data_IF_720140255772
#
_entry.id   IF_720140255772
#
_cell.length_a   1.000
_cell.length_b   1.000
_cell.length_c   1.000
_cell.angle_alpha   90.00
_cell.angle_beta   90.00
_cell.angle_gamma   90.00
#
_symmetry.space_group_name_H-M   'P 1'
#
loop_
_entity.id
_entity.type
_entity.pdbx_description
1 polymer ?
#
# COMPACT_ATOMS: atom_id res chain seq x y z
N UNK A 1 -40.01 -12.66 -16.93
CA UNK A 1 -40.28 -11.04 -16.30
C UNK A 1 -40.39 -10.89 -14.95
N UNK A 2 -38.77 -11.15 -14.38
CA UNK A 2 -38.44 -10.57 -13.24
C UNK A 2 -36.75 -10.24 -13.71
N UNK A 3 -36.59 -9.02 -13.75
CA UNK A 3 -34.90 -8.24 -13.64
C UNK A 3 -33.89 -9.07 -12.67
N UNK A 4 -33.09 -9.39 -12.61
CA UNK A 4 -31.72 -8.45 -12.60
C UNK A 4 -31.44 -7.24 -12.06
N UNK A 5 -31.28 -7.84 -10.84
CA UNK A 5 -30.08 -6.56 -9.74
C UNK A 5 -29.61 -7.06 -8.88
N UNK A 6 -28.38 -7.46 -8.81
CA UNK A 6 -27.32 -8.03 -7.98
C UNK A 6 -26.92 -6.67 -7.58
N UNK A 7 -26.20 -6.21 -6.45
CA UNK A 7 -25.60 -5.14 -6.48
C UNK A 7 -24.24 -5.58 -6.46
N UNK A 8 -23.54 -4.66 -7.30
CA UNK A 8 -21.92 -4.39 -7.27
C UNK A 8 -21.31 -4.16 -5.65
N UNK A 9 -20.97 -4.91 -5.29
CA UNK A 9 -20.32 -5.14 -4.28
C UNK A 9 -18.40 -5.30 -4.38
N UNK A 10 -17.93 -4.30 -4.95
CA UNK A 10 -16.07 -4.69 -5.06
C UNK A 10 -15.69 -3.21 -4.87
N UNK A 11 -16.24 -2.58 -3.91
CA UNK A 11 -15.45 -1.06 -3.70
C UNK A 11 -14.27 -1.61 -2.00
N UNK A 12 -14.52 -2.42 -1.29
CA UNK A 12 -13.19 -2.71 -0.12
C UNK A 12 -12.13 -3.11 0.11
N UNK A 13 -11.64 -3.93 -0.79
CA UNK A 13 -10.19 -4.29 -0.78
C UNK A 13 -9.02 -3.48 -1.39
N UNK A 14 -9.21 -1.94 -1.50
CA UNK A 14 -7.89 -1.05 -1.36
C UNK A 14 -7.28 -0.22 -0.48
N UNK A 15 -8.20 -0.75 0.63
CA UNK A 15 -7.21 -0.40 1.95
C UNK A 15 -5.81 -0.81 2.40
N UNK A 16 -5.67 -2.46 1.80
CA UNK A 16 -4.32 -2.67 2.05
C UNK A 16 -3.30 -2.53 1.14
N UNK A 17 -3.46 -1.80 -0.24
CA UNK A 17 -2.27 -0.69 -0.40
C UNK A 17 -2.12 0.72 -0.06
N UNK A 18 -2.70 1.10 0.58
CA UNK A 18 -2.87 2.56 0.85
C UNK A 18 -1.94 2.25 2.47
N UNK A 19 -2.13 1.62 3.24
CA UNK A 19 -1.07 1.62 4.53
C UNK A 19 0.48 1.67 4.75
N UNK A 20 0.85 0.47 3.15
CA UNK A 20 2.13 0.59 3.42
C UNK A 20 3.51 1.10 3.12
N UNK A 21 2.39 2.18 2.79
CA UNK A 21 2.99 3.27 1.57
C UNK A 21 3.40 4.72 2.67
N UNK A 22 2.40 5.06 3.86
CA UNK A 22 2.55 6.26 4.61
C UNK A 22 3.66 6.31 5.77
N UNK A 23 3.75 5.16 5.84
CA UNK A 23 5.61 4.41 6.95
C UNK A 23 6.55 4.91 6.12
N UNK A 24 6.88 4.83 4.65
CA UNK A 24 8.14 4.32 4.07
C UNK A 24 9.03 5.75 4.76
N UNK A 25 8.31 6.86 4.68
CA UNK A 25 9.31 7.89 5.75
C UNK A 25 9.96 7.42 7.02
N UNK A 26 9.14 7.06 7.87
CA UNK A 26 9.65 7.04 9.16
C UNK A 26 10.40 5.65 9.17
N UNK A 27 9.83 4.42 8.51
CA UNK A 27 10.72 3.20 7.79
C UNK A 27 12.01 3.90 7.84
N UNK A 28 11.75 4.70 6.88
CA UNK A 28 13.66 4.94 6.22
C UNK A 28 14.15 5.92 7.31
N UNK A 29 13.66 6.45 8.34
CA UNK A 29 14.50 7.24 9.32
C UNK A 29 15.00 6.61 10.17
N UNK A 30 13.99 5.09 10.73
CA UNK A 30 14.43 3.98 11.74
C UNK A 30 15.64 3.35 11.11
N UNK A 31 15.22 2.91 9.80
CA UNK A 31 16.05 1.69 9.64
C UNK A 31 18.39 2.71 9.60
N UNK A 32 17.84 4.11 9.15
CA UNK A 32 19.18 4.92 9.07
C UNK A 32 19.90 5.03 10.42
N UNK A 33 19.27 5.09 11.44
CA UNK A 33 19.65 5.25 12.84
C UNK A 33 19.93 4.03 13.18
N UNK A 34 18.90 2.77 12.90
CA UNK A 34 19.78 1.24 12.74
C UNK A 34 20.93 1.30 12.21
N UNK A 35 21.39 1.57 11.20
CA UNK A 35 22.57 1.67 10.35
C UNK A 35 23.53 2.00 10.94
N UNK A 36 23.41 3.10 11.51
CA UNK A 36 24.44 4.34 12.41
C UNK A 36 24.45 4.10 13.94
N UNK A 37 24.09 2.69 14.31
CA UNK A 37 24.01 2.12 15.80
C UNK A 37 23.33 2.83 16.66
N UNK A 38 22.20 3.70 16.76
CA UNK A 38 21.79 4.87 17.29
C UNK A 38 20.45 4.04 17.73
N UNK A 39 20.56 2.81 19.30
CA UNK A 39 19.40 2.75 19.48
C UNK A 39 18.29 3.58 20.44
N UNK A 40 18.78 4.84 20.96
CA UNK A 40 18.22 5.51 21.66
C UNK A 40 16.97 6.19 20.60
N UNK A 41 17.75 6.83 19.60
CA UNK A 41 17.17 7.82 18.50
C UNK A 41 16.03 6.64 18.19
N UNK A 42 16.34 5.59 17.36
CA UNK A 42 15.15 4.65 17.00
C UNK A 42 13.95 4.75 18.17
N UNK A 43 13.97 4.43 19.51
CA UNK A 43 13.16 4.36 20.04
C UNK A 43 11.94 6.02 20.60
N UNK A 44 13.17 6.85 20.18
CA UNK A 44 12.53 8.29 20.00
C UNK A 44 12.08 8.58 18.93
N UNK A 45 12.34 7.86 17.56
CA UNK A 45 11.29 8.29 16.43
C UNK A 45 10.11 7.20 16.65
N UNK A 46 10.01 6.02 16.97
CA UNK A 46 9.27 4.86 17.30
C UNK A 46 8.47 5.90 18.09
N UNK A 47 8.76 6.51 19.17
CA UNK A 47 7.73 6.70 20.12
C UNK A 47 6.59 8.46 19.61
N UNK A 48 7.46 9.15 19.34
CA UNK A 48 6.76 9.88 18.49
C UNK A 48 6.29 9.54 16.89
N UNK A 49 6.52 8.81 16.35
CA UNK A 49 5.68 8.29 15.32
C UNK A 49 4.08 7.61 15.67
N UNK A 50 4.02 7.10 17.05
CA UNK A 50 3.16 6.60 17.62
C UNK A 50 2.04 7.33 17.82
N UNK A 51 2.41 8.75 18.73
CA UNK A 51 1.90 9.58 18.50
C UNK A 51 1.14 10.80 17.32
N UNK A 52 2.00 10.71 15.91
CA UNK A 52 1.71 11.08 15.19
C UNK A 52 0.43 10.35 14.61
N UNK A 53 0.38 8.87 14.56
CA UNK A 53 0.09 8.14 13.86
C UNK A 53 -1.47 7.87 14.79
N UNK A 54 -1.51 8.00 16.39
CA UNK A 54 -2.71 8.11 17.20
C UNK A 54 -3.52 9.81 17.09
N UNK A 55 -2.66 10.93 16.63
CA UNK A 55 -3.39 11.73 16.19
C UNK A 55 -4.60 12.17 14.94
N UNK A 56 -3.46 11.22 14.31
CA UNK A 56 -4.33 11.29 12.97
C UNK A 56 -5.07 10.07 12.92
N UNK A 57 -5.46 8.82 13.68
CA UNK A 57 -6.44 7.77 14.45
C UNK A 57 -7.81 8.81 14.53
N UNK A 58 -7.34 9.72 16.30
CA UNK A 58 -8.53 10.56 16.46
C UNK A 58 -8.76 11.52 15.46
N UNK A 59 -8.10 12.49 14.69
CA UNK A 59 -9.13 13.62 14.03
C UNK A 59 -9.45 12.41 12.70
N UNK A 60 -9.31 11.16 12.59
CA UNK A 60 -9.97 10.08 11.48
C UNK A 60 -11.26 10.30 12.19
N UNK A 61 -11.01 9.66 13.08
CA UNK A 61 -12.92 9.14 13.73
C UNK A 61 -13.69 10.70 14.40
N UNK A 62 -13.16 11.89 14.74
CA UNK A 62 -13.68 12.59 14.47
C UNK A 62 -14.40 13.31 13.42
N UNK A 63 -13.89 13.30 12.16
CA UNK A 63 -14.18 13.77 10.88
C UNK A 63 -15.15 12.84 10.25
N UNK A 64 -14.85 11.60 10.85
CA UNK A 64 -16.02 10.38 10.68
C UNK A 64 -17.53 10.56 11.34
N UNK A 65 -16.79 10.45 12.46
CA UNK A 65 -18.34 11.06 12.81
C UNK A 65 -19.29 11.79 13.11
N UNK A 66 -18.27 13.60 12.60
CA UNK A 66 -18.82 14.34 11.60
C UNK A 66 -19.55 14.58 11.03
N UNK A 67 -18.85 13.86 10.03
CA UNK A 67 -19.55 14.10 8.41
C UNK A 67 -19.70 12.93 7.57
N UNK A 68 -19.34 11.75 8.08
CA UNK A 68 -20.13 10.40 7.63
C UNK A 68 -21.53 10.38 7.59
N UNK A 69 -22.55 10.27 8.96
CA UNK A 69 -23.45 10.13 9.17
C UNK A 69 -24.66 10.84 7.23
N UNK A 70 -24.16 12.44 7.20
CA UNK A 70 -24.41 13.40 6.93
C UNK A 70 -24.42 13.00 5.29
N UNK A 71 -23.36 12.78 4.68
CA UNK A 71 -22.90 12.54 3.60
C UNK A 71 -23.46 11.29 3.40
N UNK A 72 -23.57 10.30 3.95
CA UNK A 72 -23.58 8.74 3.71
C UNK A 72 -25.61 8.61 3.51
N UNK A 73 -26.13 9.88 4.22
CA UNK A 73 -27.68 9.85 4.24
C UNK A 73 -27.91 10.73 3.05
N UNK A 74 -26.98 11.55 2.42
CA UNK A 74 -27.33 12.21 1.21
C UNK A 74 -27.18 11.59 0.11
N UNK A 75 -25.97 10.52 -0.13
CA UNK A 75 -25.78 9.38 -1.28
C UNK A 75 -27.05 8.33 -1.39
N UNK A 76 -27.20 7.36 -0.23
CA UNK A 76 -27.84 6.26 -0.40
C UNK A 76 -29.28 6.48 -0.24
N UNK A 77 -29.87 6.13 -1.31
CA UNK A 77 -31.75 6.49 -1.16
C UNK A 77 -32.36 5.23 -0.57
N UNK A 78 -32.06 4.40 -0.40
CA UNK A 78 -32.76 3.27 0.70
C UNK A 78 -32.24 3.79 2.27
N UNK A 79 -32.65 4.19 3.17
CA UNK A 79 -32.24 4.82 4.16
C UNK A 79 -32.45 2.96 5.51
N UNK A 80 -32.88 2.60 5.58
CA UNK A 80 -32.60 1.23 5.64
C UNK A 80 -30.75 1.03 5.71
N UNK A 81 -30.52 0.57 4.42
CA UNK A 81 -29.30 0.50 4.19
C UNK A 81 -28.19 2.05 4.36
N UNK A 82 -28.42 2.94 4.29
CA UNK A 82 -27.95 3.85 4.93
C UNK A 82 -27.83 3.85 5.89
N UNK A 83 -28.29 3.84 7.57
CA UNK A 83 -28.08 3.00 8.50
C UNK A 83 -27.19 2.39 9.03
N UNK A 84 -27.48 1.10 8.43
CA UNK A 84 -26.55 0.23 8.43
C UNK A 84 -25.32 0.18 8.25
N UNK A 85 -25.17 0.98 7.02
CA UNK A 85 -23.54 1.84 6.35
C UNK A 85 -23.35 2.18 7.60
N UNK A 86 -23.86 3.42 8.06
CA UNK A 86 -23.30 4.09 8.89
C UNK A 86 -23.31 3.46 10.49
N UNK A 87 -23.52 2.90 10.94
CA UNK A 87 -23.63 1.78 12.17
C UNK A 87 -21.96 1.02 11.81
N UNK A 88 -22.09 0.19 10.73
CA UNK A 88 -20.77 -0.18 10.60
C UNK A 88 -19.72 0.45 10.22
N UNK A 89 -19.68 1.61 10.23
CA UNK A 89 -18.40 2.72 9.57
C UNK A 89 -18.23 3.32 11.09
N UNK A 90 -19.27 3.63 12.13
CA UNK A 90 -18.68 3.81 13.41
C UNK A 90 -18.43 3.41 14.32
N UNK A 91 -18.25 1.91 14.34
CA UNK A 91 -17.86 0.89 14.53
C UNK A 91 -17.05 0.50 14.19
N UNK A 92 -16.85 0.09 12.89
CA UNK A 92 -15.43 -0.04 12.02
C UNK A 92 -13.71 0.91 12.52
N UNK A 93 -14.75 2.40 12.67
CA UNK A 93 -13.78 3.67 12.69
C UNK A 93 -12.44 3.52 13.87
N UNK A 94 -13.08 2.56 15.22
CA UNK A 94 -12.33 2.57 16.22
C UNK A 94 -11.38 1.46 15.71
N UNK A 95 -11.42 0.84 14.87
CA UNK A 95 -9.90 -0.31 14.43
C UNK A 95 -9.09 0.76 14.18
N UNK A 96 -9.13 1.99 13.38
CA UNK A 96 -8.32 3.34 12.99
C UNK A 96 -6.67 3.31 14.14
N UNK A 97 -7.41 3.05 15.45
CA UNK A 97 -5.89 3.29 15.79
C UNK A 97 -5.04 1.80 16.18
N UNK A 98 -5.80 0.59 16.23
CA UNK A 98 -4.99 -0.40 16.26
C UNK A 98 -4.57 -0.63 14.62
N UNK A 99 -4.96 -0.11 13.62
CA UNK A 99 -4.45 -0.03 12.40
C UNK A 99 -3.48 0.72 12.05
N UNK A 100 -2.95 1.50 12.81
CA UNK A 100 -1.83 2.72 12.24
C UNK A 100 -1.40 2.48 13.86
N UNK A 101 -1.24 1.57 14.90
CA UNK A 101 -0.43 1.05 15.42
C UNK A 101 0.51 -0.38 14.99
N UNK A 102 -0.11 -1.01 14.21
CA UNK A 102 0.08 -2.12 13.32
C UNK A 102 0.84 -1.68 11.98
N UNK A 103 0.20 -0.21 11.43
CA UNK A 103 1.63 -0.19 10.43
C UNK A 103 2.62 0.37 11.11
N UNK A 104 3.10 1.15 12.45
CA UNK A 104 4.02 1.37 13.39
C UNK A 104 5.19 0.38 13.40
N UNK A 105 4.00 -0.31 13.81
CA UNK A 105 5.11 -2.04 14.33
C UNK A 105 5.67 -2.30 13.05
N UNK A 106 5.03 -2.39 11.58
CA UNK A 106 5.94 -2.75 10.77
C UNK A 106 7.02 -1.82 9.93
N UNK A 107 6.64 -0.56 10.59
CA UNK A 107 8.01 0.27 9.85
C UNK A 107 9.34 -0.10 11.45
N UNK A 108 8.65 -0.48 12.55
CA UNK A 108 9.91 -0.43 13.05
C UNK A 108 10.58 -1.83 12.91
N UNK A 109 10.06 -2.67 13.25
CA UNK A 109 10.58 -4.33 12.61
C UNK A 109 11.20 -4.51 11.21
N UNK A 110 10.23 -3.85 10.23
CA UNK A 110 11.21 -3.86 9.27
C UNK A 110 12.38 -2.95 9.23
N UNK A 111 12.51 -1.31 9.66
CA UNK A 111 13.87 -0.59 10.09
C UNK A 111 15.36 -1.31 10.82
N UNK A 112 14.72 -2.06 11.29
CA UNK A 112 15.70 -2.80 12.56
C UNK A 112 16.12 -4.12 11.92
N UNK A 113 15.56 -4.63 10.76
CA UNK A 113 15.89 -6.12 9.67
C UNK A 113 15.84 -7.07 10.97
N UNK A 114 14.15 -7.34 11.58
CA UNK A 114 13.63 -7.88 12.62
C UNK A 114 12.26 -8.37 12.27
N UNK A 115 12.36 -8.59 10.84
CA UNK A 115 10.73 -9.06 9.87
C UNK A 115 10.45 -10.39 10.16
N UNK A 116 11.17 -11.05 10.42
CA UNK A 116 10.66 -12.69 10.69
C UNK A 116 9.39 -12.55 12.01
N UNK A 117 9.42 -11.80 12.89
CA UNK A 117 8.34 -11.19 14.12
C UNK A 117 7.02 -10.84 13.44
N UNK A 118 6.88 -10.09 11.68
CA UNK A 118 6.23 -9.75 11.31
C UNK A 118 4.57 -10.58 11.37
N UNK A 119 5.31 -11.99 10.95
CA UNK A 119 4.63 -13.36 9.84
C UNK A 119 3.42 -13.24 11.54
N UNK A 120 4.04 -13.41 12.55
CA UNK A 120 3.45 -14.29 13.99
C UNK A 120 2.59 -13.01 14.16
N UNK A 121 2.29 -11.77 13.50
CA UNK A 121 1.48 -10.69 14.28
C UNK A 121 0.39 -10.84 13.52
N UNK A 122 0.69 -10.81 11.81
CA UNK A 122 0.03 -11.21 10.71
C UNK A 122 -0.65 -12.66 11.05
N UNK A 123 -0.28 -13.39 11.19
CA UNK A 123 -1.05 -14.50 11.43
C UNK A 123 -1.79 -14.95 12.43
N UNK A 124 -1.57 -14.28 13.45
CA UNK A 124 -2.50 -14.22 14.58
C UNK A 124 -4.04 -13.17 14.08
N UNK A 125 -3.46 -12.07 13.37
CA UNK A 125 -4.44 -10.90 13.01
C UNK A 125 -5.40 -11.77 12.00
N UNK A 126 -4.80 -12.70 11.02
CA UNK A 126 -5.48 -13.34 9.78
C UNK A 126 -6.49 -14.39 10.55
N UNK A 127 -5.64 -15.65 11.60
CA UNK A 127 -6.91 -16.47 12.02
C UNK A 127 -8.24 -15.57 13.22
N UNK A 128 -7.48 -14.53 14.16
CA UNK A 128 -8.87 -14.14 15.05
C UNK A 128 -9.38 -13.46 14.27
N UNK A 129 -9.24 -12.64 13.05
CA UNK A 129 -10.40 -12.47 11.81
C UNK A 129 -11.24 -13.27 11.43
N UNK A 130 -10.71 -14.81 10.61
CA UNK A 130 -11.28 -15.95 10.65
C UNK A 130 -12.22 -16.10 11.31
N UNK A 131 -11.89 -16.26 12.45
CA UNK A 131 -12.46 -17.13 13.56
C UNK A 131 -13.77 -16.73 14.12
N UNK A 132 -13.38 -14.85 14.20
CA UNK A 132 -14.22 -13.64 14.75
C UNK A 132 -15.40 -13.87 13.97
N UNK A 133 -14.87 -13.47 12.77
CA UNK A 133 -15.81 -13.37 11.37
C UNK A 133 -17.50 -14.99 11.37
N UNK A 134 -16.56 -15.74 11.60
CA UNK A 134 -17.51 -16.85 11.46
C UNK A 134 -18.27 -17.08 12.89
N UNK A 135 -17.85 -16.08 13.86
CA UNK A 135 -18.96 -16.66 15.09
C UNK A 135 -19.66 -15.07 14.87
N UNK A 136 -19.06 -14.19 14.96
CA UNK A 136 -20.08 -13.08 14.86
C UNK A 136 -21.30 -12.73 13.75
N UNK A 137 -20.92 -13.85 12.55
CA UNK A 137 -21.58 -12.90 11.44
C UNK A 137 -22.19 -14.54 11.55
N UNK A 138 -22.48 -15.20 11.82
CA UNK A 138 -23.42 -15.94 11.53
C UNK A 138 -23.60 -17.17 13.24
N UNK A 139 -23.53 -16.22 14.12
CA UNK A 139 -23.97 -16.60 15.50
C UNK A 139 -23.51 -17.89 16.39
N UNK A 140 -22.16 -18.38 15.58
CA UNK A 140 -21.41 -19.75 15.75
C UNK A 140 -20.53 -19.39 17.12
N UNK A 141 -20.00 -20.70 17.86
CA UNK A 141 -18.85 -20.62 18.79
C UNK A 141 -19.70 -20.18 20.39
N UNK A 142 -21.04 -19.60 20.08
CA UNK A 142 -21.50 -19.51 21.30
C UNK A 142 -21.63 -17.60 21.71
N UNK A 143 -20.92 -17.07 19.98
CA UNK A 143 -20.89 -15.80 20.34
C UNK A 143 -22.46 -15.11 19.56
N UNK A 144 -22.95 -14.08 20.12
CA UNK A 144 -24.42 -13.21 19.30
C UNK A 144 -24.38 -13.39 17.96
N UNK A 145 -25.01 -13.50 17.21
CA UNK A 145 -25.59 -13.22 15.83
C UNK A 145 -25.70 -12.03 15.48
N UNK A 146 -24.67 -10.73 15.51
CA UNK A 146 -24.56 -9.66 15.03
C UNK A 146 -24.75 -9.22 13.55
N UNK A 147 -24.21 -10.13 12.45
CA UNK A 147 -24.67 -10.16 11.30
C UNK A 147 -23.43 -9.09 10.48
N UNK A 148 -23.80 -8.37 9.57
CA UNK A 148 -23.09 -7.34 9.28
C UNK A 148 -21.93 -6.68 9.80
N UNK A 149 -21.75 -6.11 11.11
CA UNK A 149 -21.94 -5.43 12.00
C UNK A 149 -20.49 -6.47 12.62
N UNK A 150 -20.96 -7.79 12.62
CA UNK A 150 -20.01 -8.33 13.22
C UNK A 150 -18.40 -8.66 12.49
N UNK A 151 -18.24 -7.84 11.31
CA UNK A 151 -17.35 -8.05 10.22
C UNK A 151 -16.45 -7.00 10.86
N UNK A 152 -17.11 -5.63 11.28
CA UNK A 152 -16.45 -4.78 11.86
C UNK A 152 -15.74 -4.95 13.56
N UNK A 153 -16.50 -5.40 14.06
CA UNK A 153 -15.71 -5.98 15.82
C UNK A 153 -14.78 -7.11 15.28
N UNK A 154 -14.91 -8.04 14.33
CA UNK A 154 -13.85 -9.22 14.35
C UNK A 154 -12.49 -8.39 13.92
N UNK A 155 -12.81 -7.57 13.14
CA UNK A 155 -11.60 -7.04 12.48
C UNK A 155 -11.15 -5.86 13.64
N UNK A 156 -11.60 -5.28 14.17
CA UNK A 156 -10.70 -4.58 15.41
C UNK A 156 -10.36 -5.70 16.50
N UNK A 157 -10.66 -6.69 16.42
CA UNK A 157 -10.20 -7.69 17.56
C UNK A 157 -9.20 -8.11 17.00
N UNK A 158 -8.98 -8.64 16.03
CA UNK A 158 -7.78 -9.16 14.76
C UNK A 158 -6.93 -8.09 14.92
N UNK A 159 -7.42 -6.74 14.69
CA UNK A 159 -6.06 -5.81 14.63
C UNK A 159 -5.10 -5.89 15.97
N UNK A 160 -6.32 -5.63 17.36
CA UNK A 160 -5.75 -5.73 18.30
C UNK A 160 -4.94 -6.57 18.73
N UNK A 161 -5.08 -8.32 18.29
CA UNK A 161 -4.88 -9.65 18.79
C UNK A 161 -3.31 -9.57 17.94
N UNK A 162 -3.23 -9.06 16.76
CA UNK A 162 -2.31 -8.93 16.58
C UNK A 162 -1.10 -8.02 16.43
N UNK A 163 -1.20 -6.97 16.97
CA UNK A 163 -0.71 -5.97 17.48
C UNK A 163 -0.35 -6.59 18.81
N UNK A 164 -1.59 -7.20 19.97
CA UNK A 164 -0.96 -7.98 21.44
C UNK A 164 -0.23 -8.91 21.03
N UNK A 165 -0.02 -9.82 20.20
CA UNK A 165 1.22 -10.89 19.95
C UNK A 165 2.40 -10.02 19.64
N UNK A 166 2.62 -9.10 18.73
CA UNK A 166 4.18 -8.17 18.92
C UNK A 166 4.19 -8.28 19.89
N UNK A 167 3.46 -7.19 20.33
CA UNK A 167 3.70 -6.61 21.63
C UNK A 167 4.67 -7.42 22.44
N UNK A 168 3.93 -8.89 22.82
CA UNK A 168 4.54 -9.79 23.35
C UNK A 168 5.76 -10.10 22.90
N UNK A 169 5.94 -10.21 21.91
CA UNK A 169 7.39 -11.12 21.41
C UNK A 169 8.48 -9.71 21.78
N UNK A 170 8.24 -8.61 21.61
CA UNK A 170 9.16 -7.43 21.63
C UNK A 170 9.57 -7.59 22.99
N UNK A 171 8.52 -7.43 23.92
CA UNK A 171 9.10 -7.74 25.47
C UNK A 171 9.71 -8.87 25.90
N UNK A 172 9.43 -10.08 25.31
CA UNK A 172 9.93 -11.51 25.51
C UNK A 172 11.67 -11.43 24.86
N UNK A 173 11.87 -10.89 23.68
CA UNK A 173 12.66 -10.48 22.69
C UNK A 173 13.80 -9.80 23.80
N UNK A 174 13.36 -9.00 24.65
CA UNK A 174 14.06 -7.63 24.95
C UNK A 174 14.51 -6.23 24.47
N UNK A 175 13.77 -5.92 22.98
CA UNK A 175 13.96 -5.60 22.46
C UNK A 175 13.25 -3.76 22.68
N UNK A 176 12.26 -3.95 23.61
CA UNK A 176 11.72 -2.51 24.36
C UNK A 176 12.96 -2.43 25.02
N UNK A 177 13.74 -3.01 25.60
CA UNK A 177 15.34 -2.72 26.50
C UNK A 177 16.37 -1.92 26.08
N UNK A 178 16.46 -2.57 25.02
CA UNK A 178 17.30 -2.56 23.47
C UNK A 178 17.04 -0.83 23.51
N UNK A 179 15.77 -0.64 22.88
CA UNK A 179 15.73 0.75 21.93
C UNK A 179 15.17 2.16 23.19
N UNK A 180 15.03 1.57 24.11
CA UNK A 180 14.59 2.97 25.79
C UNK A 180 13.39 3.50 25.13
N UNK A 181 12.05 2.51 24.47
CA UNK A 181 10.82 3.11 23.98
C UNK A 181 10.16 4.25 25.00
N UNK A 182 10.53 3.97 26.06
CA UNK A 182 9.73 5.13 27.25
C UNK A 182 10.94 5.36 27.86
N UNK A 183 11.70 5.80 28.02
CA UNK A 183 12.95 6.66 28.85
C UNK A 183 13.49 7.98 28.57
N UNK A 184 12.85 8.17 29.01
CA UNK A 184 12.87 10.20 29.05
C UNK A 184 12.79 10.49 27.79
N UNK A 185 11.67 10.42 27.19
CA UNK A 185 11.10 11.20 26.08
C UNK A 185 10.02 12.10 26.05
N UNK A 186 10.61 13.07 26.43
CA UNK A 186 9.64 14.39 26.26
C UNK A 186 9.04 14.97 24.86
N UNK A 187 7.82 15.18 24.88
CA UNK A 187 7.38 15.26 23.09
C UNK A 187 8.03 16.15 22.61
N UNK A 188 8.96 16.58 21.18
CA UNK A 188 9.53 17.32 20.66
C UNK A 188 9.62 17.37 19.43
N UNK A 189 9.00 18.93 19.65
CA UNK A 189 8.59 19.30 17.75
C UNK A 189 9.46 19.23 16.67
N UNK A 190 10.64 19.05 16.92
CA UNK A 190 11.86 19.24 15.90
C UNK A 190 11.47 17.45 15.26
N UNK A 191 10.86 16.51 16.11
CA UNK A 191 11.31 14.85 15.99
C UNK A 191 9.84 15.14 15.05
N UNK A 192 8.65 15.43 15.46
CA UNK A 192 7.63 15.62 15.01
C UNK A 192 7.63 16.05 13.76
N UNK A 193 7.86 17.59 13.57
CA UNK A 193 8.75 18.28 12.24
C UNK A 193 8.89 17.06 10.96
N UNK A 194 9.87 16.55 11.89
CA UNK A 194 11.56 15.83 10.66
C UNK A 194 10.23 14.68 10.57
N UNK A 195 9.28 13.99 10.91
CA UNK A 195 8.53 13.15 10.60
C UNK A 195 7.26 13.45 9.36
N UNK A 196 6.89 14.90 9.98
CA UNK A 196 6.04 15.35 8.92
C UNK A 196 6.78 15.33 7.76
N UNK A 197 7.75 16.18 7.77
CA UNK A 197 8.70 16.69 6.32
C UNK A 197 9.11 15.70 5.54
N UNK A 198 9.68 14.69 5.88
CA UNK A 198 9.43 13.39 5.41
C UNK A 198 8.77 12.73 4.93
N UNK A 199 7.22 12.58 5.85
CA UNK A 199 6.28 11.47 5.02
C UNK A 199 5.57 12.69 4.65
N UNK A 200 5.36 14.17 4.23
CA UNK A 200 4.44 14.62 3.85
C UNK A 200 4.96 14.17 2.07
N UNK A 201 5.80 14.51 1.42
CA UNK A 201 6.11 14.53 -0.04
C UNK A 201 5.30 13.21 -0.48
N UNK A 202 5.70 11.94 0.30
CA UNK A 202 5.12 10.55 0.28
C UNK A 202 3.62 10.53 -0.31
N UNK A 203 3.23 11.13 1.11
CA UNK A 203 1.77 11.19 1.24
C UNK A 203 1.15 12.02 -0.27
N UNK A 204 1.51 12.64 -0.52
CA UNK A 204 1.22 13.57 -1.35
C UNK A 204 1.55 13.10 -3.01
N UNK A 205 2.84 12.16 -2.93
CA UNK A 205 3.22 11.46 -3.77
C UNK A 205 1.82 10.51 -4.37
N UNK A 206 1.73 9.74 -3.67
CA UNK A 206 0.22 8.61 -3.51
C UNK A 206 -1.17 9.29 -4.18
N UNK A 207 -1.28 10.73 -3.23
CA UNK A 207 -2.46 11.31 -3.59
C UNK A 207 -2.75 11.90 -4.99
N UNK A 208 -1.59 11.87 -5.74
CA UNK A 208 -1.34 12.31 -6.68
C UNK A 208 -1.54 11.00 -7.86
N UNK A 209 -0.79 9.97 -7.25
CA UNK A 209 -1.01 8.86 -8.30
C UNK A 209 -2.53 7.84 -8.13
N UNK A 210 -3.10 7.78 -7.40
CA UNK A 210 -4.65 7.65 -6.81
C UNK A 210 -5.63 8.59 -8.21
N UNK A 211 -5.41 9.89 -8.17
CA UNK A 211 -6.21 10.46 -8.78
C UNK A 211 -5.28 10.26 -10.26
N UNK A 212 -4.59 10.01 -11.09
CA UNK A 212 -3.94 9.44 -12.18
C UNK A 212 -5.05 7.97 -12.37
N UNK A 213 -5.07 7.32 -11.48
CA UNK A 213 -5.68 6.16 -11.63
C UNK A 213 -7.60 6.43 -11.94
N UNK A 214 -7.64 7.10 -10.87
CA UNK A 214 -9.44 7.79 -11.35
C UNK A 214 -9.31 8.40 -12.90
N UNK A 215 -8.29 9.27 -13.26
CA UNK A 215 -8.28 9.81 -14.40
C UNK A 215 -8.71 8.81 -15.76
N UNK A 216 -7.27 7.62 -15.35
CA UNK A 216 -7.85 6.70 -16.15
C UNK A 216 -8.80 5.57 -16.80
N UNK A 217 -9.64 5.88 -15.30
CA UNK A 217 -10.80 4.80 -15.31
C UNK A 217 -12.10 5.50 -15.87
N UNK A 218 -12.33 6.73 -15.64
CA UNK A 218 -12.74 7.88 -16.41
C UNK A 218 -12.56 7.68 -17.70
N UNK A 219 -11.87 8.00 -18.63
CA UNK A 219 -11.54 7.90 -19.92
C UNK A 219 -11.71 6.29 -20.21
N UNK A 220 -11.87 5.08 -19.83
CA UNK A 220 -12.14 4.24 -20.02
C UNK A 220 -13.55 3.78 -19.92
N UNK A 221 -14.24 4.73 -19.07
CA UNK A 221 -15.69 4.05 -19.30
C UNK A 221 -16.38 4.58 -20.60
N UNK A 222 -15.74 6.05 -21.09
CA UNK A 222 -16.12 6.31 -22.63
C UNK A 222 -16.03 5.02 -23.82
N UNK A 223 -15.50 4.22 -23.35
CA UNK A 223 -15.03 2.65 -24.33
C UNK A 223 -16.03 1.92 -23.91
N UNK A 224 -16.94 2.16 -23.03
CA UNK A 224 -18.32 0.89 -23.07
C UNK A 224 -17.86 0.39 -21.47
N UNK A 225 -19.39 -0.38 -21.12
CA UNK A 225 -19.19 -1.21 -19.48
C UNK A 225 -18.40 -2.37 -19.87
N UNK A 226 -17.69 -2.69 -20.94
CA UNK A 226 -17.00 -4.16 -21.56
C UNK A 226 -15.58 -3.84 -20.96
N UNK A 227 -15.11 -2.44 -21.38
CA UNK A 227 -14.09 -1.92 -21.53
C UNK A 227 -13.37 -2.07 -19.62
N UNK A 228 -14.69 -1.12 -19.38
CA UNK A 228 -14.37 -1.09 -17.61
C UNK A 228 -13.88 -2.72 -17.10
N UNK A 229 -15.29 -3.20 -17.34
CA UNK A 229 -15.01 -4.77 -16.78
C UNK A 229 -13.64 -5.56 -16.61
N UNK A 230 -13.17 -5.23 -18.14
CA UNK A 230 -11.92 -5.84 -18.30
C UNK A 230 -10.49 -4.84 -17.20
N UNK A 231 -10.81 -3.81 -17.41
CA UNK A 231 -10.12 -3.03 -16.53
C UNK A 231 -10.13 -2.99 -15.31
N UNK A 232 -11.15 -3.46 -14.57
CA UNK A 232 -10.98 -3.67 -13.15
C UNK A 232 -10.46 -5.36 -13.36
N UNK A 233 -10.69 -5.66 -13.56
CA UNK A 233 -10.37 -7.33 -13.86
C UNK A 233 -8.60 -7.04 -13.94
N UNK A 234 -8.48 -6.21 -14.75
CA UNK A 234 -6.65 -6.41 -14.87
C UNK A 234 -5.91 -5.47 -13.90
N UNK A 235 -6.77 -4.17 -13.08
CA UNK A 235 -6.04 -3.81 -11.85
C UNK A 235 -5.80 -4.80 -10.36
N UNK A 236 -7.12 -5.80 -10.68
CA UNK A 236 -7.05 -6.67 -9.62
C UNK A 236 -6.08 -7.71 -9.44
N UNK A 237 -5.59 -8.17 -10.73
CA UNK A 237 -4.72 -8.77 -11.34
C UNK A 237 -3.46 -8.31 -11.13
N UNK A 238 -3.21 -7.10 -11.41
CA UNK A 238 -2.09 -6.31 -11.34
C UNK A 238 -1.88 -5.93 -9.40
N UNK A 239 -2.51 -5.14 -9.08
CA UNK A 239 -2.58 -5.43 -7.62
C UNK A 239 -1.97 -6.74 -6.89
N UNK A 240 -2.55 -7.93 -7.04
CA UNK A 240 -2.37 -9.26 -6.53
C UNK A 240 -0.64 -9.75 -6.69
N UNK A 241 -0.56 -9.69 -7.98
CA UNK A 241 0.87 -9.49 -8.16
C UNK A 241 2.36 -8.85 -7.91
N UNK A 242 1.41 -7.61 -7.78
CA UNK A 242 2.35 -6.07 -7.53
C UNK A 242 2.45 -6.16 -5.69
N UNK A 243 1.85 -7.13 -4.85
CA UNK A 243 2.26 -7.07 -3.91
C UNK A 243 4.20 -7.71 -3.50
N UNK A 244 4.50 -8.45 -4.52
CA UNK A 244 5.51 -9.26 -4.78
C UNK A 244 6.54 -7.59 -5.03
N UNK A 245 5.97 -7.11 -5.60
CA UNK A 245 7.15 -5.63 -6.07
C UNK A 245 7.24 -4.71 -4.95
N UNK A 246 6.05 -4.49 -4.33
CA UNK A 246 5.89 -3.71 -3.45
C UNK A 246 6.71 -4.16 -2.23
N UNK A 247 6.64 -5.06 -2.15
CA UNK A 247 7.86 -6.16 -0.99
C UNK A 247 9.41 -5.64 -0.90
N UNK A 248 9.71 -5.98 -2.24
CA UNK A 248 11.05 -5.70 -2.81
C UNK A 248 11.05 -4.04 -2.76
N UNK A 249 10.76 -3.17 -2.86
CA UNK A 249 10.13 -2.11 -2.93
C UNK A 249 10.44 -1.62 -1.55
N UNK A 250 9.90 -1.72 -0.58
CA UNK A 250 9.96 -1.67 0.94
C UNK A 250 10.78 -1.99 1.22
N UNK A 251 11.76 -3.42 1.01
CA UNK A 251 13.04 -4.22 1.44
C UNK A 251 14.09 -3.07 0.79
N UNK A 252 14.02 -2.52 -1.05
CA UNK A 252 15.09 -1.48 -0.72
C UNK A 252 15.25 -0.38 -0.40
N UNK A 253 14.13 0.30 -0.09
CA UNK A 253 14.29 1.13 0.96
C UNK A 253 14.70 1.57 2.27
N UNK A 254 14.57 0.13 3.35
CA UNK A 254 15.04 -0.08 4.45
C UNK A 254 16.67 -0.35 3.91
N UNK A 255 16.55 -1.19 3.42
CA UNK A 255 18.04 -1.89 3.50
C UNK A 255 18.88 -0.38 2.98
N UNK A 256 18.54 0.40 1.89
CA UNK A 256 19.63 1.32 1.31
C UNK A 256 19.64 2.08 2.07
N UNK A 257 18.89 2.75 3.04
CA UNK A 257 19.25 3.88 4.53
C UNK A 257 19.69 3.08 5.27
N UNK A 258 19.75 1.50 5.49
CA UNK A 258 20.37 0.99 6.54
C UNK A 258 22.11 0.70 6.01
N UNK A 259 22.34 0.75 4.97
CA UNK A 259 23.47 1.24 4.07
C UNK A 259 24.28 2.40 4.51
N UNK A 260 23.12 3.12 3.91
CA UNK A 260 23.98 4.67 4.20
C UNK A 260 24.57 4.87 5.47
N UNK A 261 23.36 4.60 6.61
CA UNK A 261 23.45 4.87 8.27
C UNK A 261 25.09 4.40 8.15
N UNK A 262 24.99 2.84 7.81
CA UNK A 262 27.03 2.09 8.44
C UNK A 262 27.60 2.70 7.40
N UNK A 263 27.19 4.02 6.50
CA UNK A 263 28.68 4.87 6.23
C UNK A 263 29.11 4.25 4.90
N UNK A 264 28.35 2.68 4.49
CA UNK A 264 28.53 1.78 3.20
C UNK A 264 28.24 2.19 2.10
N UNK A 265 28.31 3.45 1.87
CA UNK A 265 27.04 4.14 0.68
C UNK A 265 27.83 3.63 -1.08
N UNK A 266 29.51 3.15 -0.61
CA UNK A 266 29.66 2.32 -1.91
C UNK A 266 28.82 1.27 -2.73
N UNK A 267 28.09 0.53 -1.62
CA UNK A 267 27.20 -0.55 -1.64
C UNK A 267 26.11 -0.67 -2.15
N UNK A 268 25.45 0.73 -2.61
CA UNK A 268 24.12 1.31 -2.32
C UNK A 268 23.68 0.76 -3.79
N UNK A 269 24.13 1.07 -4.95
CA UNK A 269 23.95 0.42 -6.39
C UNK A 269 24.08 -1.22 -6.31
N UNK A 270 25.31 -2.07 -6.06
CA UNK A 270 25.05 -3.32 -6.03
C UNK A 270 24.06 -3.90 -5.40
N UNK A 271 23.48 -3.63 -4.12
CA UNK A 271 22.58 -3.85 -3.42
C UNK A 271 20.98 -3.60 -4.37
N UNK A 272 21.07 -2.22 -4.68
CA UNK A 272 19.41 -2.18 -5.83
C UNK A 272 19.77 -2.81 -6.91
N UNK A 273 20.57 -3.29 -7.69
CA UNK A 273 20.34 -4.04 -8.92
C UNK A 273 20.42 -5.85 -8.67
N UNK A 274 20.68 -6.35 -6.89
CA UNK A 274 20.37 -7.35 -6.30
C UNK A 274 19.05 -8.04 -5.82
N UNK A 275 18.81 -6.31 -5.33
CA UNK A 275 17.23 -6.84 -5.09
C UNK A 275 16.30 -6.72 -6.48
N UNK A 276 16.68 -5.95 -7.39
CA UNK A 276 15.88 -5.71 -8.61
C UNK A 276 16.01 -7.46 -9.49
N UNK A 277 17.20 -7.59 -9.18
CA UNK A 277 17.46 -8.94 -10.44
C UNK A 277 16.18 -9.96 -9.50
N UNK A 278 16.09 -10.15 -7.81
CA UNK A 278 15.44 -10.70 -7.42
C UNK A 278 13.92 -10.74 -7.70
N UNK A 279 13.26 -9.11 -7.60
CA UNK A 279 12.33 -8.43 -7.95
C UNK A 279 11.77 -9.29 -9.60
N UNK A 280 12.32 -9.27 -10.08
CA UNK A 280 12.63 -9.22 -11.68
C UNK A 280 12.29 -10.74 -11.73
N UNK A 281 12.75 -11.88 -11.01
CA UNK A 281 12.94 -13.32 -11.27
C UNK A 281 11.63 -13.61 -10.53
N UNK A 282 11.19 -12.75 -9.85
CA UNK A 282 9.60 -13.64 -9.43
C UNK A 282 8.56 -13.17 -10.58
N UNK A 283 8.93 -11.68 -11.02
CA UNK A 283 7.74 -11.10 -11.90
C UNK A 283 8.07 -11.75 -13.20
N UNK A 284 9.20 -12.17 -13.23
CA UNK A 284 9.64 -13.19 -14.70
C UNK A 284 8.77 -14.48 -14.82
N UNK A 285 8.67 -15.41 -13.30
CA UNK A 285 7.33 -16.41 -13.66
C UNK A 285 6.16 -15.96 -13.24
N UNK A 286 5.50 -15.08 -13.12
CA UNK A 286 4.38 -14.51 -12.96
C UNK A 286 3.94 -14.10 -14.51
N UNK A 287 4.91 -13.48 -15.07
CA UNK A 287 4.69 -13.11 -16.20
C UNK A 287 4.78 -14.42 -17.56
N UNK A 288 5.19 -15.07 -17.34
CA UNK A 288 5.00 -16.66 -18.00
C UNK A 288 3.96 -17.31 -17.55
N UNK A 289 3.22 -17.74 -16.73
CA UNK A 289 1.81 -18.08 -15.94
C UNK A 289 0.66 -16.90 -16.63
N UNK A 290 0.92 -15.59 -16.59
CA UNK A 290 0.09 -14.68 -17.32
C UNK A 290 -0.40 -15.21 -18.44
N UNK A 291 0.95 -15.35 -19.19
CA UNK A 291 0.79 -15.58 -20.63
C UNK A 291 0.52 -16.86 -21.64
N UNK A 292 1.08 -17.73 -20.45
CA UNK A 292 0.66 -18.96 -21.18
C UNK A 292 -0.58 -19.79 -20.90
N UNK A 293 -1.39 -19.62 -19.33
CA UNK A 293 -2.50 -19.82 -18.98
C UNK A 293 -3.25 -19.02 -18.26
N UNK A 294 -3.97 -17.37 -19.13
CA UNK A 294 -4.53 -16.25 -18.85
C UNK A 294 -5.84 -16.91 -18.69
N UNK A 295 -6.46 -17.67 -19.24
CA UNK A 295 -7.77 -18.22 -19.15
C UNK A 295 -8.13 -18.21 -17.51
N UNK A 296 -6.84 -19.23 -16.85
CA UNK A 296 -7.37 -20.08 -15.46
C UNK A 296 -7.76 -18.71 -15.08
N UNK A 297 -6.87 -17.39 -15.64
CA UNK A 297 -7.29 -16.15 -14.00
C UNK A 297 -8.74 -15.56 -14.43
N UNK A 298 -8.49 -15.67 -15.50
CA UNK A 298 -9.55 -14.97 -16.35
C UNK A 298 -11.39 -15.29 -16.17
N UNK A 299 -11.08 -16.98 -16.05
CA UNK A 299 -12.56 -17.39 -15.70
C UNK A 299 -12.87 -17.09 -14.09
N UNK A 300 -12.07 -17.05 -13.56
CA UNK A 300 -12.14 -16.41 -12.10
C UNK A 300 -13.54 -15.78 -11.83
N UNK A 301 -13.98 -14.17 -12.60
CA UNK A 301 -14.34 -13.82 -12.91
C UNK A 301 -15.70 -13.99 -13.54
N UNK A 302 -15.92 -15.31 -14.34
CA UNK A 302 -17.16 -15.58 -14.51
C UNK A 302 -17.88 -14.64 -15.49
N UNK A 303 -17.58 -13.88 -16.68
CA UNK A 303 -17.48 -13.02 -17.10
C UNK A 303 -17.92 -13.60 -19.04
N UNK A 304 -17.90 -14.74 -18.90
CA UNK A 304 -18.37 -15.57 -19.95
C UNK A 304 -16.95 -15.44 -21.03
N UNK A 305 -17.70 -16.40 -22.55
CA UNK A 305 -16.05 -16.37 -23.14
C UNK A 305 -15.66 -15.32 -24.16
N UNK A 306 -16.93 -14.47 -24.18
CA UNK A 306 -16.35 -13.03 -25.24
C UNK A 306 -15.20 -12.61 -24.46
N UNK A 307 -15.80 -12.68 -23.22
CA UNK A 307 -15.02 -11.35 -22.15
C UNK A 307 -13.58 -11.74 -22.00
N UNK A 308 -13.38 -13.16 -22.36
CA UNK A 308 -11.77 -13.96 -21.91
C UNK A 308 -10.91 -13.62 -23.10
N UNK A 309 -11.70 -13.34 -24.11
CA UNK A 309 -11.03 -13.49 -25.86
C UNK A 309 -10.69 -11.79 -25.95
N UNK A 310 -11.39 -10.73 -25.53
CA UNK A 310 -11.09 -9.10 -25.30
C UNK A 310 -10.18 -8.79 -23.86
N UNK A 311 -10.11 -9.72 -22.83
CA UNK A 311 -9.15 -9.76 -22.12
C UNK A 311 -8.27 -10.03 -22.19
N UNK A 312 -7.67 -11.37 -22.78
CA UNK A 312 -6.14 -11.58 -23.40
C UNK A 312 -5.11 -10.69 -23.65
N UNK A 313 -5.82 -9.45 -24.54
CA UNK A 313 -4.40 -8.42 -24.96
C UNK A 313 -3.97 -8.08 -24.04
N UNK A 314 -4.94 -7.30 -23.14
CA UNK A 314 -4.86 -6.66 -21.97
C UNK A 314 -3.80 -7.39 -21.10
N UNK A 315 -4.17 -8.70 -20.48
CA UNK A 315 -3.58 -9.36 -19.90
C UNK A 315 -2.02 -9.11 -19.92
N UNK A 316 -1.89 -9.36 -21.31
CA UNK A 316 0.02 -9.44 -22.00
C UNK A 316 0.43 -7.85 -21.72
N UNK A 317 -0.69 -7.28 -22.28
CA UNK A 317 0.13 -5.44 -21.80
C UNK A 317 0.69 -5.34 -20.39
N UNK A 318 -0.52 -5.74 -19.47
CA UNK A 318 -0.33 -5.69 -17.98
C UNK A 318 0.68 -6.65 -17.52
N UNK A 319 1.05 -7.79 -17.87
CA UNK A 319 2.00 -8.80 -17.44
C UNK A 319 3.38 -8.02 -17.70
N UNK A 320 3.75 -7.55 -18.95
CA UNK A 320 4.98 -6.68 -19.20
C UNK A 320 5.17 -5.80 -18.29
N UNK A 321 4.22 -4.88 -18.15
CA UNK A 321 3.68 -3.56 -17.22
C UNK A 321 4.40 -4.30 -15.66
N UNK A 322 4.12 -5.60 -15.52
CA UNK A 322 4.44 -6.05 -13.94
C UNK A 322 6.06 -6.14 -14.21
N UNK A 323 6.80 -6.64 -15.21
CA UNK A 323 7.79 -6.74 -15.08
C UNK A 323 8.92 -5.30 -15.14
N UNK A 324 8.30 -4.73 -15.82
CA UNK A 324 8.99 -3.30 -15.35
C UNK A 324 8.56 -2.38 -14.22
N UNK A 325 7.48 -2.66 -13.85
CA UNK A 325 7.41 -2.22 -12.30
C UNK A 325 8.42 -3.12 -11.33
N UNK A 326 8.82 -4.60 -11.30
CA UNK A 326 9.40 -4.81 -10.73
C UNK A 326 10.62 -4.49 -10.30
N UNK A 327 11.39 -3.64 -11.46
CA UNK A 327 12.65 -3.20 -11.26
C UNK A 327 12.22 -1.38 -11.04
N UNK A 328 11.09 -0.93 -11.60
CA UNK A 328 11.25 0.00 -11.63
C UNK A 328 10.80 1.07 -10.21
N UNK A 329 9.49 0.11 -9.54
CA UNK A 329 9.69 0.72 -8.01
C UNK A 329 10.75 0.00 -6.97
N UNK A 330 11.36 -0.66 -7.22
CA UNK A 330 12.67 -1.18 -6.50
C UNK A 330 13.77 -0.08 -6.00
N UNK A 331 14.06 0.43 -7.78
CA UNK A 331 14.51 2.19 -7.84
C UNK A 331 14.16 3.56 -7.30
N UNK A 332 12.52 3.23 -7.48
CA UNK A 332 12.28 4.38 -6.70
C UNK A 332 12.12 4.64 -5.36
N UNK A 333 11.58 3.43 -4.94
CA UNK A 333 11.78 2.95 -3.44
C UNK A 333 13.52 3.51 -2.73
N UNK A 334 14.50 3.24 -3.43
CA UNK A 334 15.88 3.06 -3.08
C UNK A 334 16.08 4.90 -3.00
N UNK A 335 15.42 5.89 -4.06
CA UNK A 335 15.47 6.77 -4.02
C UNK A 335 14.79 7.44 -2.58
N UNK A 336 13.42 6.56 -1.75
CA UNK A 336 13.28 7.01 -0.99
C UNK A 336 14.14 6.60 0.20
N UNK A 337 14.88 5.74 0.26
CA UNK A 337 15.85 5.14 1.31
C UNK A 337 17.20 5.96 1.48
N UNK A 338 17.35 7.03 0.53
CA UNK A 338 18.26 7.76 0.85
C UNK A 338 17.85 9.02 1.45
N UNK A 339 16.29 9.19 1.81
CA UNK A 339 15.60 10.14 2.64
C UNK A 339 15.30 11.66 1.85
N UNK A 340 15.16 11.75 0.21
CA UNK A 340 15.02 12.24 -0.30
C UNK A 340 13.55 12.10 -0.75
N UNK A 341 12.84 12.43 0.09
CA UNK A 341 11.54 12.40 -0.75
C UNK A 341 10.98 13.14 -1.59
N UNK A 342 11.34 14.62 -1.40
CA UNK A 342 10.94 15.65 -2.71
C UNK A 342 11.81 15.54 -3.72
N UNK A 343 12.31 14.22 -4.26
CA UNK A 343 12.63 14.20 -5.51
C UNK A 343 12.00 12.74 -6.10
N UNK A 344 11.65 11.93 -5.13
CA UNK A 344 10.62 10.72 -5.45
C UNK A 344 9.67 11.08 -5.69
N UNK A 345 8.71 12.41 -4.89
CA UNK A 345 7.62 13.34 -5.19
C UNK A 345 7.87 14.17 -6.78
N UNK A 346 8.67 14.61 -6.91
CA UNK A 346 9.27 15.20 -8.46
C UNK A 346 9.19 14.06 -9.63
N UNK A 347 9.64 13.27 -9.27
CA UNK A 347 9.74 11.67 -10.22
C UNK A 347 8.35 11.08 -10.59
N UNK A 348 7.65 11.13 -9.27
CA UNK A 348 6.40 10.61 -9.68
C UNK A 348 5.22 12.23 -10.51
N UNK A 349 5.24 12.65 -10.43
CA UNK A 349 4.77 14.30 -10.72
C UNK A 349 5.30 14.00 -12.15
N UNK A 350 6.38 14.49 -12.70
CA UNK A 350 6.52 14.54 -13.97
C UNK A 350 6.50 13.34 -14.39
N UNK A 351 6.33 12.00 -14.05
CA UNK A 351 5.79 10.77 -14.77
C UNK A 351 4.25 10.94 -14.97
N UNK A 352 3.56 11.35 -13.79
CA UNK A 352 2.36 11.44 -14.03
C UNK A 352 1.68 11.95 -15.27
N UNK A 353 2.34 13.00 -15.11
CA UNK A 353 2.03 14.19 -16.61
C UNK A 353 2.34 13.44 -17.63
N UNK A 354 3.59 12.36 -18.03
CA UNK A 354 3.48 11.61 -18.91
C UNK A 354 2.36 11.00 -19.03
N UNK A 355 2.29 10.11 -18.34
CA UNK A 355 0.90 9.25 -18.08
C UNK A 355 -0.35 9.85 -18.74
N UNK A 356 -0.77 10.78 -18.05
CA UNK A 356 -1.74 11.68 -18.45
C UNK A 356 -2.03 11.72 -19.50
N UNK A 357 -0.91 12.67 -19.96
CA UNK A 357 -0.59 13.29 -21.74
C UNK A 357 -1.02 11.42 -22.87
N UNK A 358 -0.09 10.49 -22.41
CA UNK A 358 -0.40 9.18 -23.12
C UNK A 358 -1.54 8.50 -23.02
N UNK A 359 -2.69 8.69 -21.79
CA UNK A 359 -4.13 8.22 -21.86
C UNK A 359 -5.02 9.34 -22.99
N UNK A 360 -4.75 10.12 -22.10
CA UNK A 360 -5.36 11.23 -23.25
C UNK A 360 -5.45 11.08 -24.95
N UNK A 361 -4.22 10.83 -25.34
CA UNK A 361 -3.63 11.03 -26.91
C UNK A 361 -4.46 9.20 -27.21
N UNK A 362 -3.98 8.09 -26.05
CA UNK A 362 -4.68 6.91 -27.44
C UNK A 362 -5.78 6.70 -27.16
N UNK A 363 -6.71 6.98 -25.42
CA UNK A 363 -8.17 6.68 -25.46
C UNK A 363 -8.80 7.61 -26.08
N UNK A 364 -8.66 8.97 -25.63
CA UNK A 364 -9.64 9.68 -26.25
C UNK A 364 -9.22 10.72 -27.85
N UNK A 365 -7.83 10.93 -28.39
CA UNK A 365 -7.83 11.56 -29.00
C UNK A 365 -7.49 10.21 -30.40
N UNK A 366 -6.61 9.47 -30.12
CA UNK A 366 -7.17 8.08 -31.47
C UNK A 366 -8.35 7.43 -31.53
N UNK A 367 -8.41 7.64 -30.10
CA UNK A 367 -9.74 6.61 -29.63
C UNK A 367 -9.35 5.07 -29.78
N UNK A 368 -7.60 4.85 -29.72
CA UNK A 368 -7.73 3.16 -29.77
C UNK A 368 -7.96 2.18 -28.65
N UNK A 369 -8.06 1.20 -29.17
CA UNK A 369 -8.62 0.09 -28.21
C UNK A 369 -8.00 -0.11 -26.93
N UNK A 370 -8.72 -0.43 -25.65
CA UNK A 370 -8.19 -0.46 -24.15
C UNK A 370 -7.15 -1.05 -24.08
N UNK A 371 -6.39 -2.02 -24.74
CA UNK A 371 -5.27 -2.54 -24.35
C UNK A 371 -4.44 -1.50 -24.84
N UNK A 372 -3.85 -0.86 -25.90
CA UNK A 372 -2.96 0.21 -25.79
C UNK A 372 -3.04 1.44 -24.81
N UNK A 373 -4.62 1.76 -24.22
CA UNK A 373 -5.15 2.57 -23.16
C UNK A 373 -3.77 1.80 -22.19
N UNK A 374 -4.10 0.31 -21.49
CA UNK A 374 -3.22 0.01 -20.59
C UNK A 374 -1.55 -0.35 -21.42
N UNK A 375 -1.24 -0.02 -22.23
CA UNK A 375 0.19 0.87 -22.44
C UNK A 375 0.41 1.73 -21.85
N UNK A 376 -0.13 2.58 -21.06
CA UNK A 376 0.59 3.39 -20.22
C UNK A 376 1.17 3.19 -18.96
N UNK A 377 1.11 2.33 -18.53
CA UNK A 377 1.89 1.27 -17.42
C UNK A 377 3.26 1.17 -17.97
N UNK A 378 3.59 0.80 -19.40
CA UNK A 378 4.76 1.22 -19.75
C UNK A 378 5.23 2.48 -19.19
N UNK A 379 4.73 3.35 -19.78
CA UNK A 379 5.29 4.45 -20.19
C UNK A 379 5.82 5.33 -18.53
N UNK A 380 5.09 4.92 -17.53
CA UNK A 380 4.59 5.05 -16.02
C UNK A 380 6.22 4.23 -15.59
N UNK A 381 6.36 2.93 -15.68
CA UNK A 381 7.53 2.26 -15.32
C UNK A 381 8.49 2.66 -15.93
N UNK A 382 8.83 2.94 -17.53
CA UNK A 382 9.89 3.51 -17.75
C UNK A 382 10.14 4.73 -17.19
N UNK A 383 9.38 5.84 -17.61
CA UNK A 383 9.48 6.95 -16.96
C UNK A 383 10.54 7.27 -15.56
N UNK A 384 9.41 6.84 -14.69
CA UNK A 384 9.72 6.70 -13.08
C UNK A 384 11.29 5.99 -13.32
N UNK A 385 11.49 4.60 -13.64
CA UNK A 385 12.61 3.79 -13.94
C UNK A 385 13.93 4.37 -13.73
N UNK A 386 13.83 5.37 -15.32
CA UNK A 386 14.48 5.97 -16.59
C UNK A 386 14.81 7.17 -15.18
N UNK A 387 14.33 7.67 -14.47
CA UNK A 387 14.47 9.19 -13.94
C UNK A 387 15.21 8.54 -12.50
N UNK A 388 14.60 7.54 -11.99
CA UNK A 388 15.27 7.24 -10.51
C UNK A 388 16.32 6.48 -10.63
N UNK A 389 16.58 5.55 -11.82
CA UNK A 389 18.05 5.80 -12.57
C UNK A 389 19.05 7.06 -12.39
N UNK A 390 18.75 7.53 -12.86
CA UNK A 390 19.77 8.93 -13.10
C UNK A 390 19.71 9.09 -11.81
N UNK A 391 18.99 9.54 -10.85
CA UNK A 391 19.22 10.46 -9.56
C UNK A 391 20.04 9.38 -9.18
N UNK A 392 19.80 8.46 -8.61
CA UNK A 392 20.54 7.29 -7.76
C UNK A 392 21.87 7.41 -8.56
N UNK A 393 22.05 7.07 -9.87
CA UNK A 393 23.52 7.16 -10.65
C UNK A 393 24.19 8.75 -10.36
N UNK A 394 23.84 9.73 -9.96
CA UNK A 394 24.42 11.07 -10.20
C UNK A 394 24.67 11.25 -8.99
N UNK A 395 24.81 10.75 -7.87
CA UNK A 395 25.58 10.93 -6.72
C UNK A 395 25.11 11.94 -5.58
N UNK A 396 24.01 12.51 -6.01
CA UNK A 396 23.46 13.86 -5.41
C UNK A 396 22.50 13.58 -4.25
N UNK A 397 22.71 12.11 -3.79
CA UNK A 397 22.08 11.55 -2.79
C UNK A 397 22.95 11.51 -1.72
N UNK A 398 24.69 11.51 -1.90
CA UNK A 398 25.82 11.03 -1.02
C UNK A 398 25.92 12.08 0.11
N UNK A 399 25.85 13.18 -0.36
CA UNK A 399 26.06 14.27 1.34
C UNK A 399 24.94 14.63 1.84
N UNK A 400 23.63 13.40 1.62
CA UNK A 400 22.44 14.29 2.50
C UNK A 400 22.37 12.99 3.88
N UNK A 401 22.53 14.14 4.78
CA UNK A 401 22.23 13.56 6.06
C UNK A 401 20.53 14.14 6.30
N UNK A 402 20.23 13.36 7.35
CA UNK A 402 18.85 12.99 8.04
C UNK A 402 18.64 12.55 9.09
#
# INVERSE_FOLDING_TARGET
RVMNQRPEHNRCETVGDYDTHRYNGLQALIARRAGQGLPKEIGRLFFHGVWVALAIAAMGIVITYSFAPVVLRSLIHNPVIAEQVIDFLLIRIWGLPFLYLYVMRNALLVGVNQTKFLVWGTLAEAVVNVVFDYGFIYGRLGLPEIGFNGAAYASIIAEGAGLFVIYAIIRQKGLHRAFSFFDNVKLEGAVFKLILIQSAPLIAQYAISIASWEYFYLLIEHHGARALAISNTMRNIFGLFGIFAWAFAATANTMVSNIIGQGRQGEVIGLIKRISGISFSISAVIFVVLNVVPELFLNFYSQGPDFIAEAIPVVRIVSVALLMMSVGTVWLNSVTGTGNTVVNLTIESITIVVYCAYVYIVLEYLNMPITWGWGSEWVYWLSMFSMAYLYMRSGKWRNKTI
#
